data_IF_049556660359
#
_entry.id   IF_049556660359
#
_cell.length_a   1.000
_cell.length_b   1.000
_cell.length_c   1.000
_cell.angle_alpha   90.00
_cell.angle_beta   90.00
_cell.angle_gamma   90.00
#
_symmetry.space_group_name_H-M   'P 1'
#
loop_
_entity.id
_entity.type
_entity.pdbx_description
1 polymer ?
#
# COMPACT_ATOMS: atom_id res chain seq x y z
N UNK A 1 15.31 24.73 -72.97
CA UNK A 1 14.39 23.53 -72.32
C UNK A 1 14.65 23.07 -70.47
N UNK A 2 13.93 23.92 -70.15
CA UNK A 2 13.48 24.26 -69.29
C UNK A 2 12.57 22.63 -68.23
N UNK A 3 13.22 21.78 -67.52
CA UNK A 3 12.11 20.94 -66.96
C UNK A 3 12.26 21.32 -65.10
N UNK A 4 10.40 21.57 -65.04
CA UNK A 4 10.08 21.98 -63.60
C UNK A 4 10.15 20.55 -62.67
N UNK A 5 10.86 20.40 -61.59
CA UNK A 5 10.37 19.17 -60.37
C UNK A 5 9.17 20.06 -59.61
N UNK A 6 8.28 19.15 -59.34
CA UNK A 6 7.48 19.14 -58.86
C UNK A 6 7.53 18.51 -57.13
N UNK A 7 7.75 19.22 -56.41
CA UNK A 7 7.66 18.48 -54.71
C UNK A 7 6.23 18.14 -54.32
N UNK A 8 6.23 17.07 -53.97
CA UNK A 8 4.90 16.42 -53.38
C UNK A 8 5.41 16.97 -52.48
N UNK A 9 4.63 17.19 -51.38
CA UNK A 9 4.02 17.74 -49.89
C UNK A 9 3.07 16.92 -49.45
N UNK A 10 3.44 15.59 -48.94
CA UNK A 10 2.27 14.47 -48.28
C UNK A 10 2.96 13.79 -47.29
N UNK A 11 2.88 14.23 -46.62
CA UNK A 11 3.07 12.97 -45.28
C UNK A 11 3.33 13.56 -43.55
N UNK A 12 1.63 14.07 -42.78
CA UNK A 12 1.94 14.46 -41.75
C UNK A 12 1.14 14.22 -41.08
N UNK A 13 -0.21 13.14 -40.91
CA UNK A 13 -0.95 12.88 -40.23
C UNK A 13 -1.57 11.80 -39.87
N UNK A 14 -0.55 10.44 -39.59
CA UNK A 14 -0.76 9.15 -38.91
C UNK A 14 0.14 8.92 -37.82
N UNK A 15 0.53 9.19 -36.74
CA UNK A 15 0.76 9.03 -35.10
C UNK A 15 0.42 9.23 -34.12
N UNK A 16 -1.38 9.42 -34.13
CA UNK A 16 -2.01 9.51 -32.85
C UNK A 16 -3.44 8.56 -32.73
N UNK A 17 -3.24 7.46 -33.29
CA UNK A 17 -4.27 6.50 -33.11
C UNK A 17 -3.72 4.99 -32.73
N UNK A 18 -2.50 4.97 -31.86
CA UNK A 18 -1.79 3.65 -32.11
C UNK A 18 -2.02 3.28 -30.74
N UNK A 19 -1.93 4.22 -29.74
CA UNK A 19 -1.71 4.01 -28.11
C UNK A 19 -3.07 3.52 -27.75
N UNK A 20 -4.41 4.11 -28.12
CA UNK A 20 -5.69 3.93 -26.73
C UNK A 20 -6.07 2.43 -28.02
N UNK A 21 -6.00 2.43 -28.74
CA UNK A 21 -6.82 1.28 -29.32
C UNK A 21 -5.86 -0.40 -29.08
N UNK A 22 -4.19 -0.08 -28.94
CA UNK A 22 -3.72 -1.19 -28.44
C UNK A 22 -3.96 -1.67 -26.97
N UNK A 23 -4.32 -0.40 -26.38
CA UNK A 23 -5.02 -0.31 -24.91
C UNK A 23 -6.34 -1.42 -24.82
N UNK A 24 -6.37 -0.95 -25.72
CA UNK A 24 -8.40 -1.53 -25.52
C UNK A 24 -8.63 -2.69 -25.83
N UNK A 25 -7.29 -3.29 -27.35
CA UNK A 25 -7.67 -4.86 -27.72
C UNK A 25 -6.22 -5.50 -26.64
N UNK A 26 -5.42 -5.13 -25.43
CA UNK A 26 -4.74 -5.76 -24.56
C UNK A 26 -6.28 -6.02 -23.81
N UNK A 27 -6.86 -4.86 -23.30
CA UNK A 27 -8.13 -5.10 -22.24
C UNK A 27 -8.78 -6.27 -22.84
N UNK A 28 -9.31 -6.25 -24.01
CA UNK A 28 -10.44 -7.02 -24.33
C UNK A 28 -9.87 -8.67 -24.49
N UNK A 29 -8.15 -8.52 -24.42
CA UNK A 29 -7.58 -9.86 -24.65
C UNK A 29 -8.03 -10.20 -23.35
N UNK A 30 -7.66 -9.62 -21.81
CA UNK A 30 -7.37 -9.87 -20.40
C UNK A 30 -9.04 -9.95 -20.43
N UNK A 31 -10.13 -9.57 -20.52
CA UNK A 31 -11.29 -9.96 -20.46
C UNK A 31 -11.75 -10.98 -20.96
N UNK A 32 -11.31 -11.54 -22.17
CA UNK A 32 -11.40 -13.08 -23.32
C UNK A 32 -10.58 -14.03 -22.54
N UNK A 33 -9.61 -14.16 -21.60
CA UNK A 33 -8.70 -14.76 -21.66
C UNK A 33 -8.56 -15.99 -20.30
N UNK A 34 -9.12 -17.15 -20.72
CA UNK A 34 -9.39 -17.97 -19.77
C UNK A 34 -7.81 -19.02 -19.98
N UNK A 35 -7.75 -19.74 -18.81
CA UNK A 35 -6.99 -21.08 -18.94
C UNK A 35 -7.88 -22.24 -19.51
N UNK A 36 -6.54 -22.57 -20.40
CA UNK A 36 -6.75 -24.22 -20.71
C UNK A 36 -6.30 -25.08 -20.90
N UNK A 37 -5.93 -26.05 -20.29
CA UNK A 37 -7.29 -26.58 -19.49
C UNK A 37 -7.50 -25.64 -18.11
N UNK A 38 -8.76 -25.41 -17.77
CA UNK A 38 -8.93 -24.92 -16.76
C UNK A 38 -8.52 -25.43 -15.40
N UNK A 39 -7.14 -25.27 -14.70
CA UNK A 39 -6.76 -25.60 -13.32
C UNK A 39 -7.80 -25.43 -12.12
N UNK A 40 -8.11 -25.98 -11.96
CA UNK A 40 -9.32 -26.00 -10.64
C UNK A 40 -8.36 -26.02 -9.49
N UNK A 41 -8.47 -25.04 -8.65
CA UNK A 41 -8.49 -24.31 -7.13
C UNK A 41 -9.00 -23.95 -6.71
N UNK A 42 -9.13 -23.68 -5.62
CA UNK A 42 -10.27 -23.60 -4.52
C UNK A 42 -10.49 -22.26 -5.19
N UNK A 43 -11.64 -21.19 -5.16
CA UNK A 43 -11.85 -20.07 -4.97
C UNK A 43 -12.66 -19.48 -3.49
N UNK A 44 -12.22 -18.44 -3.16
CA UNK A 44 -12.88 -17.94 -1.55
C UNK A 44 -14.44 -17.99 -2.24
N UNK A 45 -15.21 -18.35 -1.25
CA UNK A 45 -16.68 -17.69 -1.54
C UNK A 45 -17.60 -16.43 -1.69
N UNK A 46 -17.70 -15.95 -2.88
CA UNK A 46 -18.41 -14.49 -1.98
C UNK A 46 -19.95 -14.50 -2.00
N UNK A 47 -20.73 -15.95 -1.83
CA UNK A 47 -21.52 -15.22 -1.34
C UNK A 47 -22.32 -16.21 -0.38
N UNK A 48 -23.12 -15.78 0.68
CA UNK A 48 -23.49 -16.25 1.72
C UNK A 48 -23.72 -15.67 3.16
N UNK A 49 -23.65 -16.27 4.27
CA UNK A 49 -23.89 -15.72 5.29
C UNK A 49 -22.86 -14.76 6.00
N UNK A 50 -21.80 -15.02 5.34
CA UNK A 50 -20.59 -13.94 5.73
C UNK A 50 -20.64 -12.43 5.22
N UNK A 51 -20.87 -12.77 3.96
CA UNK A 51 -21.58 -11.53 2.52
C UNK A 51 -22.25 -11.09 3.05
N UNK A 52 -23.42 -11.59 3.52
CA UNK A 52 -24.67 -10.47 4.19
C UNK A 52 -24.46 -9.68 5.29
N UNK A 53 -23.62 -10.80 6.15
CA UNK A 53 -23.15 -10.00 7.17
C UNK A 53 -22.74 -8.74 7.08
N UNK A 54 -21.61 -8.63 6.39
CA UNK A 54 -20.44 -7.43 6.09
C UNK A 54 -21.09 -6.56 5.38
N UNK A 55 -22.22 -6.98 4.57
CA UNK A 55 -22.77 -6.07 3.55
C UNK A 55 -23.67 -5.23 4.53
N UNK A 56 -24.47 -5.84 5.90
CA UNK A 56 -25.02 -5.28 6.72
C UNK A 56 -24.31 -4.45 7.54
N UNK A 57 -22.70 -4.75 7.77
CA UNK A 57 -21.83 -3.48 8.60
C UNK A 57 -22.16 -2.89 7.63
N UNK A 58 -21.77 -2.67 6.25
CA UNK A 58 -21.52 -1.59 5.78
C UNK A 58 -22.51 -0.31 5.40
N UNK A 59 -23.67 -1.39 5.25
CA UNK A 59 -24.94 -0.30 5.44
C UNK A 59 -25.58 0.34 6.34
N UNK A 60 -25.18 -0.21 7.47
CA UNK A 60 -25.66 0.11 8.65
C UNK A 60 -24.71 1.10 9.91
N UNK A 61 -23.78 0.82 9.87
CA UNK A 61 -22.53 1.44 10.68
C UNK A 61 -21.83 2.22 9.74
N UNK A 62 -21.27 2.05 8.82
CA UNK A 62 -20.12 2.95 7.88
C UNK A 62 -20.59 4.28 7.70
N UNK A 63 -19.84 5.53 7.84
CA UNK A 63 -20.52 6.60 7.43
C UNK A 63 -19.46 7.16 6.73
N UNK A 64 -19.81 8.03 5.93
CA UNK A 64 -19.58 8.53 4.78
C UNK A 64 -19.35 9.81 4.59
N UNK A 65 -18.52 11.07 4.14
CA UNK A 65 -19.06 12.16 3.67
C UNK A 65 -20.22 12.13 2.57
N UNK A 66 -21.10 13.20 2.47
CA UNK A 66 -21.78 12.94 1.85
C UNK A 66 -21.64 13.20 0.15
N UNK A 67 -22.73 11.82 -0.84
CA UNK A 67 -22.23 11.56 -2.05
C UNK A 67 -21.35 10.57 -2.61
N UNK A 68 -20.71 9.83 -1.33
CA UNK A 68 -19.86 9.07 -1.19
C UNK A 68 -20.47 7.65 -0.77
N UNK A 69 -20.61 6.36 -1.29
CA UNK A 69 -20.95 5.24 -0.91
C UNK A 69 -19.98 3.86 -0.96
N UNK A 70 -20.21 2.82 -0.20
CA UNK A 70 -19.24 1.86 0.12
C UNK A 70 -20.21 0.54 -0.27
N UNK A 71 -19.58 -0.25 -0.47
CA UNK A 71 -19.84 -1.63 -0.90
C UNK A 71 -19.15 -2.71 -0.80
N UNK A 72 -19.11 -3.85 -0.22
CA UNK A 72 -18.60 -5.15 -0.65
C UNK A 72 -17.83 -5.09 -2.20
N UNK A 73 -16.61 -5.17 -2.06
CA UNK A 73 -15.64 -5.51 -3.85
C UNK A 73 -15.51 -6.80 -3.76
N UNK A 74 -15.46 -7.63 -2.49
CA UNK A 74 -14.80 -8.83 -2.27
C UNK A 74 -14.25 -9.66 -1.45
N UNK A 75 -14.69 -10.91 -0.72
CA UNK A 75 -14.17 -11.58 0.89
C UNK A 75 -12.98 -11.67 0.55
N UNK A 76 -12.10 -11.56 1.09
CA UNK A 76 -10.75 -11.87 0.79
C UNK A 76 -9.99 -12.07 2.19
N UNK A 77 -9.81 -13.45 2.60
CA UNK A 77 -8.80 -13.73 3.79
C UNK A 77 -7.81 -13.22 3.86
N UNK A 78 -7.79 -12.24 5.21
CA UNK A 78 -6.40 -11.64 5.60
C UNK A 78 -5.90 -10.92 4.61
N UNK A 79 -6.64 -9.99 4.09
CA UNK A 79 -6.88 -9.04 3.17
C UNK A 79 -5.34 -7.75 3.64
N UNK A 80 -4.10 -7.66 3.56
CA UNK A 80 -3.40 -6.47 3.82
C UNK A 80 -3.47 -5.77 2.61
N UNK A 81 -2.09 -5.37 2.26
CA UNK A 81 -1.81 -4.25 0.95
C UNK A 81 -1.89 -4.81 -0.65
N UNK A 82 -2.66 -4.14 -1.00
CA UNK A 82 -2.97 -3.74 -2.46
C UNK A 82 -2.14 -4.04 -3.69
N UNK A 83 -2.15 -4.15 -4.69
CA UNK A 83 -1.73 -3.83 -5.80
C UNK A 83 -2.57 -3.88 -7.06
N UNK A 84 -3.24 -2.76 -7.16
CA UNK A 84 -4.22 -3.25 -8.76
C UNK A 84 -3.34 -3.18 -10.36
N UNK A 85 -3.52 -3.60 -10.76
CA UNK A 85 -3.08 -4.38 -11.97
C UNK A 85 -3.15 -3.07 -12.85
N UNK A 86 -2.21 -3.02 -13.52
CA UNK A 86 -2.50 -2.21 -14.84
C UNK A 86 -3.45 -1.89 -15.28
N UNK A 87 -4.30 -2.49 -15.96
CA UNK A 87 -5.56 -2.95 -16.80
C UNK A 87 -6.38 -2.87 -15.91
N UNK A 88 -6.93 -2.71 -14.51
CA UNK A 88 -7.67 -2.71 -13.66
C UNK A 88 -8.36 -3.84 -13.69
N UNK A 89 -8.19 -5.33 -14.23
CA UNK A 89 -8.91 -6.22 -13.93
C UNK A 89 -8.88 -7.32 -13.24
N UNK A 90 -7.32 -7.28 -12.62
CA UNK A 90 -7.20 -8.05 -11.38
C UNK A 90 -6.21 -7.32 -10.65
N UNK A 91 -6.52 -7.14 -8.92
CA UNK A 91 -5.99 -6.83 -7.91
C UNK A 91 -5.44 -7.37 -7.21
N UNK A 92 -3.83 -7.73 -6.91
CA UNK A 92 -3.46 -8.20 -5.67
C UNK A 92 -2.92 -7.80 -4.16
N UNK A 93 -3.36 -8.96 -3.72
CA UNK A 93 -3.84 -8.73 -2.34
C UNK A 93 -2.97 -9.42 -1.20
N UNK A 94 -1.98 -9.16 -0.06
CA UNK A 94 -0.89 -9.77 0.19
C UNK A 94 -1.95 -10.09 1.36
N UNK A 95 -0.97 -10.88 2.30
CA UNK A 95 -1.17 -11.48 3.30
C UNK A 95 -0.20 -11.27 4.27
N UNK A 96 -0.84 -11.24 5.94
CA UNK A 96 0.16 -11.99 7.08
C UNK A 96 0.28 -13.52 7.25
N UNK A 97 0.19 -13.84 6.25
CA UNK A 97 -0.02 -15.75 6.36
C UNK A 97 0.93 -15.92 5.02
N UNK A 98 0.55 -17.00 4.25
CA UNK A 98 0.97 -17.63 2.96
C UNK A 98 0.59 -17.26 1.84
N UNK A 99 -0.34 -16.56 1.57
CA UNK A 99 -0.90 -16.36 0.93
C UNK A 99 -1.28 -15.11 -0.28
N UNK A 100 -0.75 -14.91 -1.36
CA UNK A 100 -1.55 -13.80 -1.96
C UNK A 100 -2.47 -14.11 -2.57
N UNK A 101 -3.77 -13.33 -2.92
CA UNK A 101 -4.81 -13.61 -3.65
C UNK A 101 -4.90 -13.11 -5.15
N UNK A 102 -5.33 -13.09 -5.95
CA UNK A 102 -5.78 -12.07 -6.89
C UNK A 102 -7.47 -12.37 -7.20
N UNK A 103 -7.77 -11.26 -7.37
CA UNK A 103 -9.44 -11.18 -6.73
C UNK A 103 -9.04 -9.93 -8.24
N UNK A 104 -10.32 -10.79 -8.73
CA UNK A 104 -10.79 -10.45 -10.30
C UNK A 104 -12.00 -9.56 -10.70
N UNK A 105 -11.80 -8.65 -11.59
CA UNK A 105 -13.20 -8.00 -12.00
C UNK A 105 -13.15 -7.66 -13.50
N UNK A 106 -13.35 -8.83 -13.84
CA UNK A 106 -13.41 -8.76 -15.45
C UNK A 106 -14.39 -8.14 -16.45
N UNK A 107 -15.85 -8.15 -15.53
CA UNK A 107 -16.55 -6.94 -16.24
C UNK A 107 -15.97 -5.70 -15.82
N UNK A 108 -15.25 -5.22 -15.00
CA UNK A 108 -15.12 -4.00 -14.64
C UNK A 108 -16.39 -3.47 -13.70
N UNK A 109 -17.30 -4.62 -13.53
CA UNK A 109 -18.95 -3.99 -12.76
C UNK A 109 -18.10 -3.15 -11.11
N UNK A 110 -17.14 -3.33 -10.55
CA UNK A 110 -16.96 -2.88 -9.33
C UNK A 110 -17.26 -3.56 -8.01
N UNK A 111 -17.64 -4.90 -8.63
CA UNK A 111 -17.62 -6.10 -7.78
C UNK A 111 -16.83 -7.61 -8.06
N UNK A 112 -15.94 -7.51 -7.39
CA UNK A 112 -14.89 -8.77 -7.90
C UNK A 112 -15.99 -10.24 -8.37
N UNK A 113 -15.39 -10.73 -9.61
CA UNK A 113 -15.98 -11.70 -9.17
C UNK A 113 -15.76 -13.18 -8.85
N UNK A 114 -14.19 -13.10 -8.61
CA UNK A 114 -13.45 -14.30 -8.37
C UNK A 114 -12.27 -14.17 -7.37
N UNK A 115 -12.33 -14.74 -6.89
CA UNK A 115 -10.82 -14.95 -5.33
C UNK A 115 -10.43 -15.86 -5.75
N UNK A 116 -8.73 -16.02 -6.25
CA UNK A 116 -8.25 -17.22 -6.13
C UNK A 116 -6.39 -17.18 -5.81
N UNK A 117 -6.62 -18.13 -5.04
CA UNK A 117 -4.75 -17.79 -4.38
C UNK A 117 -4.13 -17.65 -5.78
N UNK A 118 -3.05 -16.67 -5.91
CA UNK A 118 -1.95 -16.43 -6.81
C UNK A 118 -0.64 -16.92 -6.85
N UNK A 119 -0.40 -17.84 -7.62
CA UNK A 119 0.93 -18.67 -7.61
C UNK A 119 0.94 -19.89 -6.69
N UNK A 120 0.41 -20.57 -6.30
CA UNK A 120 0.15 -21.74 -4.93
C UNK A 120 1.46 -22.65 -4.71
N UNK A 121 1.30 -22.90 -6.29
CA UNK A 121 2.92 -23.76 -6.28
C UNK A 121 4.25 -23.54 -5.84
N UNK A 122 4.09 -21.69 -5.40
CA UNK A 122 5.12 -21.61 -4.93
C UNK A 122 4.82 -20.71 -3.53
N UNK A 123 5.65 -21.74 -2.70
CA UNK A 123 5.87 -21.34 -1.21
C UNK A 123 6.27 -19.93 -0.64
N UNK A 124 5.27 -18.97 -0.03
CA UNK A 124 5.06 -17.81 0.31
C UNK A 124 5.54 -17.40 1.92
N UNK A 125 6.05 -16.54 2.27
CA UNK A 125 6.66 -16.18 3.56
C UNK A 125 5.55 -15.03 4.26
N UNK A 126 4.83 -14.57 4.67
CA UNK A 126 4.38 -12.97 4.96
C UNK A 126 4.45 -12.27 3.56
N UNK A 127 3.72 -12.52 2.67
CA UNK A 127 3.72 -11.96 1.52
C UNK A 127 2.80 -10.54 1.69
N UNK A 128 2.97 -9.27 2.75
CA UNK A 128 2.38 -8.67 2.89
C UNK A 128 2.43 -7.47 1.91
N UNK A 129 3.66 -6.78 1.01
CA UNK A 129 3.21 -5.95 0.16
C UNK A 129 3.63 -6.55 -1.08
N UNK A 130 2.68 -6.59 -1.48
CA UNK A 130 2.89 -6.59 -3.63
C UNK A 130 2.56 -4.86 -3.74
N UNK A 131 3.50 -4.80 -5.20
CA UNK A 131 3.47 -3.83 -6.09
C UNK A 131 3.69 -3.49 -7.64
N UNK A 132 3.02 -3.06 -8.43
CA UNK A 132 3.61 -2.69 -9.45
C UNK A 132 4.62 -1.89 -9.62
N UNK A 133 5.84 -2.33 -10.85
CA UNK A 133 6.53 -0.87 -11.30
C UNK A 133 5.49 -0.22 -12.69
N UNK A 134 5.94 0.71 -13.18
CA UNK A 134 4.97 1.15 -14.38
C UNK A 134 5.17 0.15 -15.41
N UNK A 135 5.87 -0.70 -16.14
CA UNK A 135 6.09 -1.21 -17.10
C UNK A 135 5.31 -2.91 -16.63
N UNK A 136 4.94 -2.45 -15.61
CA UNK A 136 3.72 -4.17 -15.41
C UNK A 136 4.48 -4.85 -14.66
N UNK A 137 5.46 -4.75 -14.32
CA UNK A 137 6.11 -6.22 -13.24
C UNK A 137 5.15 -5.97 -11.89
N UNK A 138 5.04 -7.25 -11.06
CA UNK A 138 4.31 -7.13 -10.12
C UNK A 138 5.50 -7.60 -9.17
N UNK A 139 6.03 -7.29 -7.80
CA UNK A 139 6.90 -7.19 -6.87
C UNK A 139 6.12 -7.81 -5.83
N UNK A 140 6.55 -8.73 -5.46
CA UNK A 140 6.15 -9.29 -3.96
C UNK A 140 7.23 -8.79 -2.96
N UNK A 141 6.96 -8.53 -1.95
CA UNK A 141 7.87 -8.27 -0.71
C UNK A 141 7.08 -9.02 0.21
N UNK A 142 8.21 -10.15 0.88
CA UNK A 142 8.13 -11.20 1.68
C UNK A 142 8.70 -10.42 3.14
N UNK A 143 8.51 -11.44 3.91
CA UNK A 143 9.56 -11.01 5.35
C UNK A 143 11.05 -10.47 5.23
N UNK A 144 11.09 -11.38 4.17
CA UNK A 144 13.32 -11.69 4.14
C UNK A 144 13.28 -12.15 2.39
N UNK A 145 12.12 -11.82 1.85
CA UNK A 145 12.56 -11.92 0.36
C UNK A 145 11.87 -11.07 -0.37
N UNK A 146 12.39 -10.96 -1.88
CA UNK A 146 12.18 -10.11 -2.91
C UNK A 146 11.50 -10.74 -3.70
N UNK A 147 10.14 -11.01 -4.33
CA UNK A 147 10.02 -11.77 -5.99
C UNK A 147 9.46 -10.89 -6.54
N UNK A 148 9.58 -10.76 -7.94
CA UNK A 148 9.33 -10.35 -9.19
C UNK A 148 8.49 -11.60 -10.34
N UNK A 149 7.11 -10.98 -10.69
CA UNK A 149 6.56 -11.84 -11.60
C UNK A 149 5.83 -10.32 -12.92
N UNK A 150 6.93 -11.12 -13.58
CA UNK A 150 6.74 -10.32 -15.08
C UNK A 150 5.48 -10.27 -16.16
N UNK A 151 5.06 -10.97 -15.73
CA UNK A 151 2.95 -10.89 -16.55
C UNK A 151 2.62 -11.35 -15.33
N UNK A 152 2.30 -11.17 -14.31
CA UNK A 152 1.27 -10.94 -13.25
C UNK A 152 -0.43 -11.16 -14.14
N UNK A 153 -0.68 -9.89 -14.12
CA UNK A 153 -1.54 -10.12 -14.67
C UNK A 153 -2.42 -10.43 -15.90
N UNK A 154 -1.22 -10.86 -16.56
CA UNK A 154 -1.82 -11.88 -17.53
C UNK A 154 -1.92 -13.30 -17.73
N UNK A 155 -1.11 -14.00 -16.06
CA UNK A 155 -1.11 -15.64 -16.20
C UNK A 155 -1.35 -15.12 -14.35
N UNK A 156 -2.27 -14.88 -13.82
CA UNK A 156 -2.61 -14.49 -12.42
C UNK A 156 -4.08 -16.28 -11.76
N UNK A 157 -4.33 -16.83 -13.15
CA UNK A 157 -5.07 -17.80 -13.70
C UNK A 157 -4.06 -19.45 -13.33
N UNK A 158 -3.25 -19.32 -13.54
CA UNK A 158 -1.85 -20.36 -13.69
C UNK A 158 -1.53 -20.78 -12.09
N UNK A 159 -1.44 -21.85 -11.94
CA UNK A 159 -0.98 -22.26 -10.72
C UNK A 159 0.39 -22.10 -10.84
N UNK A 160 1.33 -22.35 -12.04
CA UNK A 160 2.70 -21.89 -11.84
C UNK A 160 2.58 -20.60 -12.73
N UNK A 161 3.47 -19.70 -12.26
CA UNK A 161 3.73 -18.18 -12.97
C UNK A 161 5.26 -17.95 -12.95
N UNK A 162 5.47 -17.59 -13.84
CA UNK A 162 7.11 -17.07 -14.23
C UNK A 162 7.25 -16.28 -13.11
N UNK A 163 8.34 -16.48 -12.29
CA UNK A 163 9.00 -15.77 -11.19
C UNK A 163 10.70 -15.17 -11.31
N UNK A 164 11.15 -14.56 -11.00
CA UNK A 164 12.31 -13.88 -11.02
C UNK A 164 12.34 -13.61 -9.26
N UNK A 165 13.45 -14.21 -8.24
CA UNK A 165 14.29 -13.87 -7.32
C UNK A 165 14.97 -12.49 -7.62
N UNK A 166 14.41 -11.25 -7.29
CA UNK A 166 15.01 -10.14 -6.62
C UNK A 166 16.28 -10.33 -5.36
N UNK A 167 15.65 -10.51 -4.25
CA UNK A 167 16.27 -10.59 -3.24
C UNK A 167 16.06 -12.15 -2.43
N UNK A 168 17.12 -12.75 -2.50
CA UNK A 168 16.94 -14.23 -1.94
C UNK A 168 16.10 -14.42 -0.75
N UNK A 169 15.65 -15.44 -0.19
CA UNK A 169 15.33 -15.59 1.23
C UNK A 169 16.72 -15.65 1.77
N UNK A 170 16.83 -14.96 3.28
CA UNK A 170 17.09 -14.50 3.95
C UNK A 170 18.46 -13.60 3.92
N UNK A 171 18.22 -12.80 2.85
CA UNK A 171 19.14 -11.93 2.25
C UNK A 171 18.65 -10.45 2.52
N UNK A 172 17.17 -10.45 2.64
CA UNK A 172 16.76 -8.46 2.51
C UNK A 172 17.22 -8.31 3.96
N UNK A 173 17.39 -9.06 5.23
CA UNK A 173 17.75 -8.52 6.09
C UNK A 173 18.47 -9.62 7.08
N UNK A 174 19.76 -9.71 8.05
CA UNK A 174 19.74 -11.00 8.64
C UNK A 174 18.91 -11.76 9.24
N UNK A 175 19.19 -13.13 8.94
CA UNK A 175 17.71 -14.46 9.42
C UNK A 175 17.88 -14.11 11.49
N UNK A 176 19.19 -13.29 11.95
CA UNK A 176 19.05 -13.46 13.41
C UNK A 176 18.31 -12.14 13.58
N UNK A 177 17.63 -11.36 12.85
CA UNK A 177 17.58 -9.83 13.17
C UNK A 177 15.34 -10.58 12.83
N UNK A 178 15.31 -11.59 12.25
CA UNK A 178 13.50 -11.89 11.77
C UNK A 178 13.05 -11.66 12.91
N UNK A 179 11.43 -11.47 13.09
CA UNK A 179 10.76 -11.34 14.21
C UNK A 179 9.45 -11.74 13.92
N UNK A 180 8.50 -11.80 15.04
CA UNK A 180 6.90 -11.97 14.35
C UNK A 180 6.51 -10.57 14.37
N UNK A 181 7.42 -9.50 14.97
CA UNK A 181 6.66 -8.05 14.90
C UNK A 181 7.27 -7.64 14.05
N UNK A 182 6.87 -6.34 13.12
CA UNK A 182 6.57 -5.70 12.65
C UNK A 182 7.43 -5.87 10.96
N UNK A 183 6.80 -7.37 10.62
CA UNK A 183 6.68 -8.27 9.74
C UNK A 183 6.19 -7.35 8.02
N UNK A 184 5.39 -6.59 8.52
CA UNK A 184 4.64 -6.51 7.10
C UNK A 184 5.80 -5.43 6.64
N UNK A 185 6.03 -5.61 4.96
CA UNK A 185 6.77 -5.19 3.69
C UNK A 185 5.90 -4.33 3.12
N UNK A 186 6.23 -3.29 2.90
CA UNK A 186 5.63 -2.73 1.65
C UNK A 186 6.36 -2.44 0.58
N UNK A 187 6.41 -2.17 -0.60
CA UNK A 187 7.22 -1.44 -1.77
C UNK A 187 6.25 -0.41 -2.78
N UNK A 188 7.03 0.06 -2.79
CA UNK A 188 6.85 1.32 -4.27
C UNK A 188 8.08 1.35 -5.09
N UNK A 189 8.02 1.52 -6.72
CA UNK A 189 8.58 1.78 -7.77
C UNK A 189 8.88 3.43 -7.63
N UNK A 190 9.81 3.87 -7.55
CA UNK A 190 10.08 5.55 -7.03
C UNK A 190 9.82 5.98 -8.37
N UNK A 191 9.71 7.31 -8.81
CA UNK A 191 9.58 7.90 -9.91
C UNK A 191 11.40 8.14 -10.50
N UNK A 192 12.36 7.67 -9.65
CA UNK A 192 13.59 7.28 -10.14
C UNK A 192 13.46 5.78 -10.97
N UNK A 193 12.92 5.04 -10.85
CA UNK A 193 12.77 3.87 -11.51
C UNK A 193 13.10 2.63 -10.07
N UNK A 194 13.45 3.35 -9.13
CA UNK A 194 13.83 2.00 -8.05
C UNK A 194 12.72 2.19 -7.02
N UNK A 195 13.38 0.55 -6.34
CA UNK A 195 12.28 -0.64 -5.93
C UNK A 195 12.55 0.15 -4.42
N UNK A 196 11.24 0.77 -3.19
CA UNK A 196 11.39 1.24 -2.62
C UNK A 196 11.05 0.23 -1.62
N UNK A 197 11.39 -0.22 -0.29
CA UNK A 197 10.99 -1.12 0.84
C UNK A 197 11.15 -0.30 2.07
N UNK A 198 9.71 -0.74 2.90
CA UNK A 198 9.65 -0.42 4.36
C UNK A 198 10.23 -1.67 5.04
N UNK A 199 11.25 -1.41 5.53
CA UNK A 199 12.08 -2.57 7.33
C UNK A 199 11.61 -2.06 8.41
N UNK A 200 9.81 -2.40 9.08
CA UNK A 200 10.33 -2.05 10.48
C UNK A 200 11.01 -3.13 11.30
N UNK A 201 11.99 -2.80 12.07
CA UNK A 201 12.39 -2.74 13.77
C UNK A 201 11.83 -4.07 14.62
N UNK A 202 12.60 -5.39 14.67
CA UNK A 202 12.04 -5.99 15.79
C UNK A 202 11.56 -5.88 17.25
N UNK A 203 11.95 -4.48 17.73
CA UNK A 203 11.75 -4.47 18.93
C UNK A 203 10.56 -3.16 19.25
N UNK A 204 9.84 -3.18 20.24
CA UNK A 204 9.64 -1.95 20.76
C UNK A 204 10.16 -0.86 20.26
N UNK A 205 11.31 -1.09 21.39
CA UNK A 205 12.52 -0.03 21.46
C UNK A 205 13.57 -0.86 21.35
N UNK A 206 14.86 -0.67 20.28
CA UNK A 206 15.87 -1.23 20.79
C UNK A 206 16.72 -1.48 21.55
N UNK A 207 17.60 -2.88 22.03
CA UNK A 207 18.93 -2.01 22.68
C UNK A 207 20.12 -1.38 22.09
N UNK A 208 20.35 -0.76 22.43
CA UNK A 208 21.54 0.42 22.73
C UNK A 208 22.60 0.02 21.18
N UNK A 209 22.79 -1.36 22.08
CA UNK A 209 24.04 -1.97 21.03
C UNK A 209 23.63 -2.55 19.51
N UNK A 210 22.39 -2.85 19.72
CA UNK A 210 21.47 -3.19 17.82
C UNK A 210 21.33 -1.50 17.10
N UNK A 211 21.84 -0.37 17.93
CA UNK A 211 21.16 1.04 16.69
C UNK A 211 22.48 1.00 15.52
N UNK A 212 23.57 0.67 15.59
CA UNK A 212 24.72 0.93 14.32
C UNK A 212 24.18 0.13 13.60
N UNK A 213 23.56 -1.41 13.95
CA UNK A 213 23.16 -2.30 12.90
C UNK A 213 22.08 -2.19 12.09
N UNK A 214 21.66 -1.57 12.72
CA UNK A 214 19.89 -1.12 12.64
C UNK A 214 20.06 -0.29 11.19
N UNK A 215 20.89 1.15 11.86
CA UNK A 215 21.07 1.95 10.49
C UNK A 215 21.92 1.39 9.81
N UNK A 216 22.98 0.46 9.68
CA UNK A 216 23.49 0.04 8.42
C UNK A 216 22.81 -0.44 7.67
N UNK A 217 21.55 -1.24 8.48
CA UNK A 217 20.70 -2.33 7.33
C UNK A 217 19.62 -1.46 7.01
N UNK A 218 19.05 -0.35 7.30
CA UNK A 218 18.03 0.53 7.68
C UNK A 218 16.70 -0.18 8.04
N UNK A 219 17.25 -0.88 9.11
CA UNK A 219 15.88 -1.51 9.90
C UNK A 219 15.50 0.07 10.85
N UNK A 220 13.63 -0.69 10.99
CA UNK A 220 13.42 0.85 11.25
C UNK A 220 13.52 2.17 9.94
N UNK A 221 12.93 1.85 8.75
CA UNK A 221 13.69 2.54 7.88
C UNK A 221 13.04 1.98 6.60
N UNK A 222 13.39 3.41 5.92
CA UNK A 222 13.11 2.84 4.58
C UNK A 222 14.60 2.48 3.42
N UNK A 223 14.62 1.00 3.09
CA UNK A 223 15.49 1.13 1.72
C UNK A 223 15.49 1.00 0.38
N UNK A 224 16.20 1.49 -0.52
CA UNK A 224 16.21 1.36 -1.89
C UNK A 224 16.61 0.55 -2.79
N UNK A 225 16.69 0.27 -4.16
CA UNK A 225 17.95 -0.89 -4.72
C UNK A 225 16.76 -0.70 -6.07
N UNK A 226 17.99 -1.18 -7.41
CA UNK A 226 17.43 -1.23 -8.49
C UNK A 226 16.38 -2.48 -8.64
N UNK A 227 15.51 -2.14 -9.60
CA UNK A 227 14.40 -3.19 -9.64
C UNK A 227 14.74 -4.75 -9.79
N UNK A 228 16.29 -4.82 -9.81
CA UNK A 228 17.15 -6.64 -10.13
C UNK A 228 17.83 -6.19 -8.27
N UNK A 229 17.40 -6.01 -7.70
CA UNK A 229 17.75 -6.13 -5.91
C UNK A 229 19.30 -5.88 -5.91
N UNK A 230 20.10 -5.08 -7.40
CA UNK A 230 21.71 -4.53 -6.54
C UNK A 230 21.41 -2.77 -6.54
N UNK A 231 22.64 -2.44 -6.17
CA UNK A 231 22.80 -0.85 -5.84
C UNK A 231 21.83 -0.70 -4.52
N UNK A 232 21.88 -1.49 -3.61
CA UNK A 232 20.76 -1.31 -2.07
C UNK A 232 21.39 -0.18 -1.25
N UNK A 233 20.84 0.75 -1.13
CA UNK A 233 20.66 1.81 -0.02
C UNK A 233 20.03 2.04 0.99
N UNK A 234 20.26 2.75 2.54
CA UNK A 234 19.27 2.89 3.24
C UNK A 234 19.36 4.47 2.51
N UNK A 235 17.42 4.70 2.42
CA UNK A 235 16.98 6.07 2.22
C UNK A 235 16.58 6.83 3.33
N UNK A 236 16.01 5.78 4.04
CA UNK A 236 15.86 7.00 5.64
C UNK A 236 16.04 6.10 6.55
N UNK A 237 16.06 6.86 8.16
CA UNK A 237 16.44 5.82 9.09
C UNK A 237 15.40 6.55 10.42
N UNK A 238 15.65 5.97 11.43
CA UNK A 238 14.36 7.06 12.47
C UNK A 238 13.30 6.64 12.62
N UNK A 239 12.95 5.76 11.88
CA UNK A 239 11.20 5.20 11.79
C UNK A 239 11.68 4.24 12.60
N UNK A 240 9.78 3.52 13.05
CA UNK A 240 10.06 1.88 14.12
C UNK A 240 9.43 1.11 13.10
N UNK A 241 8.09 1.16 13.06
CA UNK A 241 8.01 0.09 12.15
C UNK A 241 6.78 1.08 11.17
N UNK A 242 7.67 1.52 9.63
CA UNK A 242 6.93 1.98 8.33
C UNK A 242 6.25 1.25 8.34
N UNK A 243 4.51 1.25 7.95
CA UNK A 243 3.82 0.43 7.08
C UNK A 243 2.58 1.68 6.31
N UNK A 244 2.78 1.66 4.92
CA UNK A 244 2.17 1.98 3.98
C UNK A 244 3.37 3.26 3.85
N UNK A 245 3.69 3.88 1.96
CA UNK A 245 3.67 4.80 1.97
C UNK A 245 3.59 4.66 0.50
N UNK A 246 3.48 6.34 -0.01
CA UNK A 246 2.98 6.49 -1.65
C UNK A 246 4.32 7.78 -2.05
N UNK A 247 4.34 8.18 -3.07
CA UNK A 247 4.71 9.17 -3.78
C UNK A 247 3.47 10.36 -4.33
N UNK A 248 4.12 11.25 -3.75
CA UNK A 248 3.07 12.73 -3.89
C UNK A 248 3.77 12.75 -5.29
N UNK A 249 2.39 12.97 -6.52
CA UNK A 249 2.31 12.89 -7.95
C UNK A 249 2.88 14.10 -8.13
N UNK A 250 2.78 15.29 -7.38
CA UNK A 250 2.96 16.94 -7.92
C UNK A 250 4.57 17.15 -7.39
N UNK A 251 5.41 17.07 -6.76
CA UNK A 251 6.26 17.17 -6.13
C UNK A 251 7.60 15.99 -6.12
N UNK A 252 6.95 14.63 -6.05
CA UNK A 252 7.69 13.47 -5.90
C UNK A 252 8.16 13.26 -4.62
N UNK A 253 7.97 13.57 -3.56
CA UNK A 253 8.01 13.56 -1.89
C UNK A 253 7.70 11.94 -1.88
N UNK A 254 8.35 11.75 -0.88
CA UNK A 254 8.33 10.59 -0.92
C UNK A 254 7.18 10.76 0.72
N UNK A 255 5.86 9.83 0.99
CA UNK A 255 5.02 9.73 2.50
C UNK A 255 5.19 8.36 3.21
N UNK A 256 4.86 8.20 3.83
CA UNK A 256 5.04 6.97 4.97
C UNK A 256 4.16 7.50 6.16
N UNK A 257 3.41 6.20 6.66
CA UNK A 257 2.79 6.44 7.77
C UNK A 257 3.70 5.73 8.55
N UNK A 258 3.70 5.96 10.21
CA UNK A 258 4.87 5.02 10.76
C UNK A 258 3.78 4.77 12.15
N UNK A 259 4.47 3.28 12.94
CA UNK A 259 3.69 2.82 14.01
C UNK A 259 4.39 3.07 15.49
N UNK A 260 4.25 3.86 15.98
CA UNK A 260 5.20 4.41 17.04
C UNK A 260 5.38 3.50 18.41
N UNK A 261 5.96 3.51 19.51
CA UNK A 261 6.10 2.90 20.93
C UNK A 261 4.98 2.56 21.75
N UNK A 262 5.01 1.11 22.36
CA UNK A 262 3.81 1.03 22.91
C UNK A 262 4.63 1.15 24.18
N UNK A 263 2.98 1.12 25.26
CA UNK A 263 3.21 1.21 26.72
C UNK A 263 3.54 2.49 27.60
N UNK A 264 3.76 3.94 26.58
CA UNK A 264 3.89 5.19 27.21
C UNK A 264 2.85 5.55 27.59
N UNK A 265 1.68 4.68 27.45
CA UNK A 265 0.10 5.53 28.13
C UNK A 265 -0.80 5.50 26.79
N UNK A 266 -1.88 6.00 27.06
CA UNK A 266 -3.20 6.39 26.15
C UNK A 266 -2.82 6.84 25.49
N UNK A 267 -2.27 8.25 25.35
CA UNK A 267 -2.40 9.34 24.76
C UNK A 267 -1.30 9.88 24.13
N UNK A 268 0.08 8.97 24.26
CA UNK A 268 1.58 9.01 23.60
C UNK A 268 1.99 7.77 23.65
N UNK A 269 3.04 7.70 22.63
CA UNK A 269 3.19 8.79 21.45
C UNK A 269 1.92 8.70 20.58
N UNK A 270 2.17 10.31 19.70
CA UNK A 270 1.25 10.21 18.58
C UNK A 270 1.73 8.80 17.20
N UNK A 271 1.07 8.30 16.57
CA UNK A 271 1.47 8.10 15.33
C UNK A 271 2.03 9.26 14.18
N UNK A 272 2.42 8.32 13.83
CA UNK A 272 2.98 9.31 12.66
C UNK A 272 3.09 9.16 10.56
N UNK A 273 2.78 10.23 10.27
CA UNK A 273 2.84 10.59 8.65
C UNK A 273 3.83 11.49 7.96
N UNK A 274 5.25 10.51 7.69
CA UNK A 274 6.15 11.38 7.54
C UNK A 274 6.41 11.75 6.07
N UNK A 275 7.33 12.58 5.85
CA UNK A 275 7.15 13.59 4.34
C UNK A 275 8.98 12.93 4.43
N UNK A 276 9.43 12.58 3.18
CA UNK A 276 10.59 12.19 2.72
C UNK A 276 11.06 12.72 1.57
N UNK A 277 11.96 14.43 2.01
CA UNK A 277 11.75 14.99 0.84
C UNK A 277 13.24 14.65 0.07
N UNK A 278 14.35 14.01 1.09
CA UNK A 278 15.81 13.22 0.31
C UNK A 278 16.39 12.24 1.27
N UNK A 279 16.81 11.52 0.56
CA UNK A 279 17.77 10.71 0.66
C UNK A 279 18.56 10.97 2.58
N UNK A 280 18.86 10.09 3.28
CA UNK A 280 19.70 10.29 4.69
C UNK A 280 18.98 11.02 5.72
N UNK A 281 17.25 11.34 5.60
CA UNK A 281 16.66 11.75 6.41
C UNK A 281 16.69 10.67 7.69
N UNK A 282 16.63 11.16 9.04
CA UNK A 282 16.46 10.68 10.23
C UNK A 282 15.71 11.41 10.94
N UNK A 283 14.05 10.24 11.23
CA UNK A 283 13.16 10.30 11.74
C UNK A 283 12.68 10.01 13.37
N UNK A 284 14.31 10.10 13.91
CA UNK A 284 14.80 10.45 15.42
C UNK A 284 14.04 8.74 16.44
N UNK A 285 13.63 8.29 16.11
CA UNK A 285 13.52 6.69 16.71
C UNK A 285 15.17 6.39 16.84
N UNK A 286 15.52 5.63 17.80
CA UNK A 286 14.87 4.93 18.58
C UNK A 286 14.65 6.39 20.27
N UNK A 287 15.35 7.61 20.07
CA UNK A 287 15.45 8.71 21.03
C UNK A 287 13.94 9.29 21.13
N UNK A 288 13.12 9.47 20.15
CA UNK A 288 11.99 9.36 20.26
C UNK A 288 11.05 8.57 20.01
N UNK A 289 9.95 8.22 20.56
CA UNK A 289 9.01 7.27 20.70
C UNK A 289 7.70 7.61 19.37
N UNK A 290 7.72 8.84 18.97
CA UNK A 290 7.11 9.12 18.21
C UNK A 290 6.18 10.80 18.12
N UNK A 291 6.92 11.52 17.70
CA UNK A 291 6.21 12.83 17.42
C UNK A 291 7.60 13.77 18.38
N UNK A 292 7.27 14.75 19.35
CA UNK A 292 8.85 15.20 19.94
C UNK A 292 8.42 14.10 21.39
N UNK A 293 7.83 13.05 21.82
CA UNK A 293 7.72 12.06 22.78
C UNK A 293 9.31 11.33 23.27
N UNK A 294 10.04 11.65 23.94
CA UNK A 294 10.90 11.00 24.21
C UNK A 294 11.39 9.57 25.04
N UNK A 295 11.79 8.30 24.20
CA UNK A 295 11.83 6.86 25.11
C UNK A 295 12.40 7.11 25.95
N UNK A 296 12.04 6.45 27.20
CA UNK A 296 12.78 6.20 28.67
C UNK A 296 14.70 5.53 28.44
N UNK A 297 14.27 4.47 27.47
CA UNK A 297 15.66 3.81 27.64
C UNK A 297 16.36 4.78 26.72
N UNK A 298 16.42 5.77 25.91
CA UNK A 298 17.09 6.34 25.36
C UNK A 298 17.24 7.74 26.33
N UNK A 299 17.01 8.08 27.21
CA UNK A 299 16.94 9.45 27.57
C UNK A 299 18.23 10.06 27.92
N UNK A 300 19.10 9.19 28.69
CA UNK A 300 20.42 9.57 28.56
C UNK A 300 21.59 9.81 27.60
N UNK A 301 20.99 9.92 26.19
CA UNK A 301 21.62 10.15 24.90
C UNK A 301 20.72 11.57 24.35
N UNK A 302 22.06 12.39 24.11
CA UNK A 302 21.14 13.31 23.16
C UNK A 302 21.21 12.52 21.33
N UNK A 303 19.90 13.17 21.13
CA UNK A 303 19.41 12.94 20.05
C UNK A 303 19.84 13.37 18.91
N UNK A 304 20.16 13.02 17.33
CA UNK A 304 20.52 13.42 16.07
C UNK A 304 19.63 14.83 16.39
N UNK A 305 20.95 16.36 16.11
CA UNK A 305 20.64 17.59 15.41
C UNK A 305 19.57 17.35 14.42
N UNK A 306 19.77 16.94 13.66
CA UNK A 306 18.71 16.93 12.16
C UNK A 306 17.79 16.00 12.21
N UNK A 307 17.00 15.39 13.49
CA UNK A 307 15.94 14.92 13.00
C UNK A 307 15.17 15.67 12.54
N UNK A 308 14.40 14.88 11.61
CA UNK A 308 12.82 15.49 10.81
C UNK A 308 11.43 15.00 11.72
N UNK A 309 10.79 16.03 12.03
CA UNK A 309 9.59 15.82 12.86
C UNK A 309 8.36 15.11 11.75
N UNK A 310 7.18 14.43 12.17
CA UNK A 310 6.28 14.49 11.11
C UNK A 310 5.56 15.25 10.92
N UNK A 311 4.84 15.52 9.66
CA UNK A 311 3.73 16.53 8.98
C UNK A 311 3.14 16.16 9.41
N UNK A 312 2.54 15.03 10.12
CA UNK A 312 0.89 14.44 11.13
C UNK A 312 1.42 13.65 12.01
N UNK A 313 0.92 14.60 13.27
CA UNK A 313 0.65 13.23 14.52
C UNK A 313 -0.26 13.07 14.09
N UNK A 314 -0.71 11.72 14.40
CA UNK A 314 -2.18 10.95 14.31
C UNK A 314 -2.49 10.62 15.90
N UNK A 315 -3.06 10.44 16.08
CA UNK A 315 -4.40 10.05 17.18
C UNK A 315 -3.51 8.62 17.67
N UNK A 316 -2.38 8.88 18.56
CA UNK A 316 -1.62 7.75 19.79
C UNK A 316 -2.29 6.44 19.32
N UNK A 317 -1.45 5.18 19.07
CA UNK A 317 -1.77 3.87 18.98
C UNK A 317 -2.98 3.49 18.05
N UNK A 318 -3.57 4.36 17.13
CA UNK A 318 -4.65 4.02 16.84
C UNK A 318 -3.92 2.87 15.35
N UNK A 319 -2.68 2.35 14.90
CA UNK A 319 -2.12 1.64 14.07
C UNK A 319 -2.22 2.04 12.78
N UNK A 320 -2.11 3.60 12.58
CA UNK A 320 -1.43 3.66 10.81
C UNK A 320 -0.49 2.83 10.38
N UNK A 321 -1.53 2.42 8.76
CA UNK A 321 -1.12 1.65 7.95
C UNK A 321 -0.90 2.25 6.68
N UNK A 322 -1.76 1.58 6.01
CA UNK A 322 -1.91 1.89 4.50
C UNK A 322 -1.84 3.65 3.91
N UNK A 323 -1.27 3.68 2.78
CA UNK A 323 -1.63 5.35 2.51
C UNK A 323 -1.21 5.34 1.04
N UNK A 324 -2.12 6.20 0.25
CA UNK A 324 -2.20 6.43 -0.97
C UNK A 324 -2.51 7.52 -1.39
N UNK A 325 -2.10 8.50 -2.56
CA UNK A 325 -2.31 9.56 -2.82
C UNK A 325 -3.34 9.24 -4.18
N UNK A 326 -4.50 10.13 -3.70
CA UNK A 326 -5.96 10.21 -4.73
C UNK A 326 -5.27 10.93 -5.73
N UNK A 327 -5.51 10.44 -7.25
CA UNK A 327 -5.05 11.17 -8.78
C UNK A 327 -5.99 10.87 -9.87
N UNK A 328 -7.45 10.06 -9.36
CA UNK A 328 -8.63 9.76 -9.96
C UNK A 328 -9.08 10.93 -10.46
N UNK A 329 -10.37 10.67 -10.92
CA UNK A 329 -11.51 11.81 -11.18
C UNK A 329 -12.63 11.71 -10.92
N UNK A 330 -13.05 10.35 -10.27
CA UNK A 330 -14.20 9.84 -9.56
C UNK A 330 -14.85 11.21 -8.45
N UNK A 331 -13.54 11.30 -7.78
CA UNK A 331 -13.98 11.81 -6.37
C UNK A 331 -14.30 13.45 -6.34
N UNK A 332 -14.92 14.18 -5.47
CA UNK A 332 -14.81 16.01 -5.87
C UNK A 332 -13.69 16.31 -6.33
N UNK A 333 -13.24 17.52 -6.82
CA UNK A 333 -12.08 18.03 -7.14
C UNK A 333 -10.77 18.56 -6.05
N UNK A 334 -11.69 18.36 -4.77
CA UNK A 334 -11.01 19.01 -3.58
C UNK A 334 -9.69 17.43 -3.29
N UNK A 335 -10.22 16.43 -3.34
CA UNK A 335 -9.77 14.85 -2.87
C UNK A 335 -8.16 14.61 -4.18
N UNK A 336 -8.30 15.51 -5.25
CA UNK A 336 -7.40 15.22 -5.91
C UNK A 336 -5.92 15.26 -5.37
N UNK A 337 -4.58 14.30 -5.20
CA UNK A 337 -3.57 15.25 -4.52
C UNK A 337 -4.03 15.03 -3.26
N UNK A 338 -4.98 14.38 -2.58
CA UNK A 338 -5.20 14.09 -0.96
C UNK A 338 -4.21 12.84 -0.99
N UNK A 339 -3.96 12.66 0.36
CA UNK A 339 -3.32 11.40 1.06
C UNK A 339 -5.00 10.60 1.76
N UNK A 340 -5.25 9.51 1.14
CA UNK A 340 -5.97 8.48 2.00
C UNK A 340 -5.29 7.65 2.70
N UNK A 341 -5.34 7.07 3.94
CA UNK A 341 -4.89 6.17 4.80
C UNK A 341 -5.28 5.52 5.90
N UNK A 342 -5.06 4.80 5.98
CA UNK A 342 -6.08 3.60 7.04
C UNK A 342 -5.36 3.64 8.51
N UNK A 343 -6.03 3.55 9.37
CA UNK A 343 -6.08 3.64 10.86
C UNK A 343 -6.96 2.14 11.26
N UNK A 344 -5.79 1.40 11.25
CA UNK A 344 -6.19 -0.24 11.89
C UNK A 344 -6.70 -0.48 13.21
N UNK A 345 -6.57 0.58 14.04
CA UNK A 345 -7.44 0.86 15.09
C UNK A 345 -6.23 -0.14 16.57
N UNK A 346 -6.51 0.41 17.66
CA UNK A 346 -5.79 0.36 18.87
C UNK A 346 -6.12 -0.98 19.42
N UNK A 347 -5.05 -1.91 19.74
CA UNK A 347 -4.39 -2.93 20.91
C UNK A 347 -4.57 -2.32 22.49
N UNK A 348 -3.58 -1.47 22.86
CA UNK A 348 -3.16 -1.21 23.86
C UNK A 348 -3.46 0.24 24.36
N UNK A 349 -4.96 0.98 24.07
CA UNK A 349 -5.37 1.59 24.88
C UNK A 349 -6.49 1.04 25.26
N UNK A 350 -6.85 2.02 26.61
CA UNK A 350 -8.08 1.76 27.40
C UNK A 350 -9.07 2.16 26.93
N UNK A 351 -9.51 3.30 26.01
CA UNK A 351 -10.62 3.60 24.97
C UNK A 351 -10.13 3.31 23.85
N UNK A 352 -10.92 2.37 22.87
CA UNK A 352 -9.95 1.77 21.93
C UNK A 352 -10.35 3.07 20.27
N UNK A 353 -9.37 3.04 19.44
CA UNK A 353 -9.23 4.62 18.44
C UNK A 353 -9.29 3.33 17.24
N UNK A 354 -9.31 4.46 16.12
CA UNK A 354 -9.27 3.81 14.94
C UNK A 354 -9.81 3.11 14.27
N UNK A 355 -9.51 2.05 13.42
CA UNK A 355 -10.86 1.68 12.64
C UNK A 355 -11.51 2.21 11.79
N UNK A 356 -10.13 2.88 10.92
CA UNK A 356 -10.94 3.90 9.94
C UNK A 356 -10.51 4.11 8.55
N UNK A 357 -10.57 4.69 7.53
CA UNK A 357 -10.12 5.48 6.86
C UNK A 357 -10.00 7.08 7.43
N UNK A 358 -8.56 7.68 6.68
CA UNK A 358 -8.64 9.01 7.16
C UNK A 358 -8.11 9.54 5.46
N UNK A 359 -8.75 11.48 5.37
CA UNK A 359 -8.32 12.09 4.81
C UNK A 359 -7.25 13.45 5.03
N UNK A 360 -5.96 13.22 4.32
CA UNK A 360 -5.17 14.41 4.89
C UNK A 360 -4.88 15.22 3.61
N UNK A 361 -5.30 16.67 3.56
CA UNK A 361 -5.37 17.41 2.40
C UNK A 361 -3.84 18.70 2.44
N UNK A 362 -3.38 18.31 1.29
CA UNK A 362 -2.18 19.30 1.15
C UNK A 362 -2.24 20.77 0.57
N UNK A 363 -1.69 21.68 0.68
CA UNK A 363 -0.96 22.40 0.18
C UNK A 363 -0.64 23.15 -1.33
N UNK A 364 -0.72 23.87 -1.91
CA UNK A 364 -0.06 23.74 -2.70
C UNK A 364 1.64 23.51 -3.32
N UNK A 365 2.18 24.01 -1.77
CA UNK A 365 3.64 23.85 -1.69
C UNK A 365 4.28 22.12 -0.81
N UNK A 366 2.66 21.55 -1.04
CA UNK A 366 3.28 20.15 -0.67
C UNK A 366 3.02 19.93 0.66
N UNK A 367 3.11 20.73 1.54
CA UNK A 367 2.81 20.61 3.19
C UNK A 367 1.34 20.28 3.63
N UNK A 368 0.86 19.93 4.64
CA UNK A 368 -0.48 19.53 4.87
C UNK A 368 -1.48 20.82 5.38
N UNK A 369 -2.61 20.84 4.82
CA UNK A 369 -3.35 21.50 5.14
C UNK A 369 -3.98 21.73 6.57
N UNK A 370 -3.47 21.02 7.20
CA UNK A 370 -4.13 20.67 8.29
C UNK A 370 -4.26 18.83 8.89
N UNK A 371 -4.31 18.89 9.91
CA UNK A 371 -5.01 17.66 10.23
C UNK A 371 -5.58 16.59 9.37
N UNK A 372 -4.67 14.97 9.40
CA UNK A 372 -5.96 14.25 8.77
C UNK A 372 -7.29 13.92 9.64
N UNK A 373 -8.17 13.90 9.01
CA UNK A 373 -9.59 14.13 9.20
C UNK A 373 -10.17 12.65 9.07
N UNK A 374 -11.39 11.98 9.69
CA UNK A 374 -12.20 10.15 9.69
C UNK A 374 -12.52 10.96 7.67
N UNK A 375 -12.80 9.99 6.88
CA UNK A 375 -13.11 9.30 5.46
C UNK A 375 -13.80 8.79 5.63
N UNK A 376 -13.97 7.80 6.20
CA UNK A 376 -14.99 6.36 6.12
C UNK A 376 -14.62 5.69 7.83
N UNK A 377 -15.74 5.97 8.38
CA UNK A 377 -15.27 5.04 9.88
C UNK A 377 -16.73 4.44 10.30
N UNK A 378 -17.03 3.28 11.30
CA UNK A 378 -17.94 2.78 11.93
C UNK A 378 -17.37 1.72 12.08
N UNK A 379 -16.42 1.28 11.51
CA UNK A 379 -15.90 0.11 12.36
C UNK A 379 -15.25 -0.44 13.51
N UNK A 380 -14.88 0.84 14.53
CA UNK A 380 -15.44 0.93 16.02
C UNK A 380 -16.36 1.07 16.24
N UNK A 381 -17.39 0.11 16.74
CA UNK A 381 -18.59 0.17 17.50
C UNK A 381 -18.27 0.13 19.34
N UNK A 382 -18.31 1.32 19.39
CA UNK A 382 -17.91 1.58 21.21
C UNK A 382 -16.83 0.51 21.88
N UNK A 383 -15.16 0.31 20.93
CA UNK A 383 -14.69 -0.60 21.44
C UNK A 383 -14.42 -1.51 21.18
N UNK A 384 -15.72 -2.04 20.00
CA UNK A 384 -15.60 -3.30 19.36
C UNK A 384 -15.67 -3.11 18.05
N UNK A 385 -14.42 -3.68 17.31
CA UNK A 385 -14.44 -3.52 15.92
C UNK A 385 -15.06 -4.91 15.17
N UNK A 386 -15.72 -4.51 14.26
CA UNK A 386 -16.65 -4.50 13.36
C UNK A 386 -15.48 -4.97 12.40
N UNK A 387 -14.61 -4.51 12.26
CA UNK A 387 -13.83 -4.52 10.69
C UNK A 387 -12.50 -3.27 11.10
N UNK A 388 -11.37 -3.81 10.56
CA UNK A 388 -9.96 -3.39 10.89
C UNK A 388 -9.59 -2.84 9.20
N UNK A 389 -9.70 -1.54 8.58
CA UNK A 389 -8.89 -1.15 7.91
C UNK A 389 -7.30 -1.08 7.74
N UNK A 390 -6.94 -1.76 6.44
CA UNK A 390 -5.65 -2.42 6.03
C UNK A 390 -4.86 -1.41 5.47
N UNK A 391 -5.12 -0.98 3.77
CA UNK A 391 -4.50 -0.32 3.10
C UNK A 391 -5.83 0.25 2.08
N UNK A 392 -5.53 0.99 1.52
CA UNK A 392 -6.11 2.06 0.57
C UNK A 392 -5.44 1.84 -0.75
N UNK A 393 -6.03 1.89 -1.77
CA UNK A 393 -5.55 1.25 -3.04
C UNK A 393 -6.47 2.48 -4.32
N UNK A 394 -6.24 2.98 -5.42
CA UNK A 394 -7.10 3.40 -5.91
C UNK A 394 -7.25 2.42 -6.88
N UNK A 395 -8.78 2.22 -7.50
CA UNK A 395 -8.98 1.99 -8.62
C UNK A 395 -9.20 1.87 -10.02
N UNK A 396 -9.14 1.48 -11.12
CA UNK A 396 -9.15 1.84 -12.27
C UNK A 396 -9.91 3.28 -12.73
N UNK A 397 -11.07 2.97 -12.09
CA UNK A 397 -12.23 3.90 -12.31
C UNK A 397 -12.07 5.07 -11.59
N UNK A 398 -11.07 5.26 -10.82
CA UNK A 398 -11.13 5.82 -9.53
C UNK A 398 -11.59 6.41 -8.20
N UNK A 399 -12.17 5.02 -7.83
CA UNK A 399 -12.86 4.50 -7.14
C UNK A 399 -11.91 4.07 -5.71
N UNK A 400 -11.71 4.12 -4.84
CA UNK A 400 -10.85 3.83 -3.71
C UNK A 400 -11.12 2.61 -2.98
N UNK A 401 -10.23 1.31 -3.20
CA UNK A 401 -10.40 0.35 -2.50
C UNK A 401 -9.60 0.11 -1.25
N UNK A 402 -10.54 -0.34 -0.38
CA UNK A 402 -9.85 -0.72 1.58
C UNK A 402 -9.61 -1.91 2.05
N UNK A 403 -8.98 -2.44 1.78
CA UNK A 403 -8.74 -3.68 3.04
C UNK A 403 -8.72 -3.71 3.99
N UNK A 404 -9.33 -5.01 4.71
CA UNK A 404 -9.65 -5.53 5.88
C UNK A 404 -9.03 -6.68 6.03
N UNK A 405 -8.32 -6.94 7.33
CA UNK A 405 -7.73 -8.56 7.42
C UNK A 405 -8.93 -8.91 8.94
N UNK A 406 -9.22 -8.14 9.64
CA UNK A 406 -9.93 -8.66 10.51
C UNK A 406 -11.37 -9.20 9.92
N UNK A 407 -11.90 -8.62 8.97
CA UNK A 407 -13.59 -9.83 8.52
C UNK A 407 -12.78 -10.13 7.35
N UNK A 408 -11.65 -10.07 6.34
CA UNK A 408 -10.90 -10.56 5.35
C UNK A 408 -11.78 -10.39 4.51
N UNK A 409 -12.28 -9.14 4.19
CA UNK A 409 -12.59 -7.93 2.81
C UNK A 409 -12.08 -7.00 2.31
N UNK A 410 -12.28 -6.69 1.21
CA UNK A 410 -12.11 -5.58 0.36
C UNK A 410 -13.26 -4.89 0.06
N UNK A 411 -13.23 -3.78 0.57
CA UNK A 411 -14.22 -2.63 0.14
C UNK A 411 -14.01 -1.91 -0.97
N UNK A 412 -15.44 -1.38 -1.88
CA UNK A 412 -14.94 -0.51 -2.94
C UNK A 412 -15.91 1.22 -2.02
N UNK A 413 -15.31 1.95 -2.28
CA UNK A 413 -15.78 3.59 -1.42
C UNK A 413 -15.62 4.27 -3.43
N UNK A 414 -16.82 4.61 -3.58
CA UNK A 414 -17.30 5.41 -4.71
C UNK A 414 -18.05 6.99 -4.89
N UNK A 415 -17.81 7.63 -5.80
CA UNK A 415 -18.42 8.95 -5.47
C UNK A 415 -19.60 9.35 -6.92
N UNK A 416 -20.96 9.37 -6.39
CA UNK A 416 -21.93 9.65 -7.28
C UNK A 416 -22.32 11.06 -6.97
N UNK A 417 -21.59 12.33 -7.62
CA UNK A 417 -22.02 13.53 -7.82
C UNK A 417 -23.44 13.70 -8.22
N UNK A 418 -24.24 14.35 -8.01
CA UNK A 418 -25.47 15.02 -8.45
C UNK A 418 -25.13 16.69 -9.33
#
# INVERSE_FOLDING_TARGET
MIFRLATATALGALLIGSGAARAEDALQTLQAMHMTPPVDWPTVPQEGPKTDAVKKILKEKIKLPPGFHIELYALVPDARHMAVGPQGIVTFVGTRKSKIWAVTDRSRSGVAEEVKEFAPSLPKRLPNGPCFSPDGFLYVVEQNRILQYPAAEFFYESPDVAVGVVVPEGELIPKSEESFNHTARECRVGPDGKLYVQLGQPYNVPPKEKQALYKKLGLGGIIRMDQNGKNREVYATGLRNPVGMDFNPKDKSLWSNDNQVDGMGDDIPPGEMNRLDKMGEDFGFPWYGGGHVRTKEYMDQTPPADVVFPEVEQVAHAADLGLAFYTGDMFPAKYKGAIFSTQHGSWNRTVPVGARVMVTFLKDDGHVAGPSTPFAEGWNDNGHYLGRPVDVAQSWDGSLLVSDDLVGAVYRIWYEGK
#
